data_IF_573756363638
#
_entry.id   IF_573756363638
#
_cell.length_a   1.000
_cell.length_b   1.000
_cell.length_c   1.000
_cell.angle_alpha   90.00
_cell.angle_beta   90.00
_cell.angle_gamma   90.00
#
_symmetry.space_group_name_H-M   'P 1'
#
loop_
_entity.id
_entity.type
_entity.pdbx_description
1 polymer ?
#
# COMPACT_ATOMS: atom_id res chain seq x y z
N UNK A 1 35.88 39.29 5.22
CA UNK A 1 34.83 38.21 5.68
C UNK A 1 33.68 38.63 5.23
N UNK A 2 32.78 38.51 4.72
CA UNK A 2 31.23 39.25 4.65
C UNK A 2 30.76 38.57 5.48
N UNK A 3 29.46 39.08 6.26
CA UNK A 3 28.92 38.73 7.22
C UNK A 3 27.53 39.30 6.92
N UNK A 4 26.68 37.26 7.33
CA UNK A 4 25.04 38.39 7.26
C UNK A 4 24.51 38.07 8.75
N UNK A 5 23.64 38.47 8.62
CA UNK A 5 22.68 39.16 9.78
C UNK A 5 21.51 37.81 9.77
N UNK A 6 21.93 36.79 10.89
CA UNK A 6 20.26 36.06 10.79
C UNK A 6 19.31 36.34 11.46
N UNK A 7 17.97 36.62 10.31
CA UNK A 7 16.85 37.51 10.30
C UNK A 7 15.81 36.42 11.18
N UNK A 8 15.92 34.76 10.55
CA UNK A 8 14.90 34.24 11.15
C UNK A 8 15.67 32.93 11.10
N UNK A 9 15.00 31.54 12.05
CA UNK A 9 15.31 30.38 11.60
C UNK A 9 14.18 29.71 11.25
N UNK A 10 14.15 28.73 9.91
CA UNK A 10 13.22 27.85 9.51
C UNK A 10 13.57 26.14 9.71
N UNK A 11 12.28 25.52 10.15
CA UNK A 11 12.26 24.21 10.41
C UNK A 11 11.49 23.47 9.76
N UNK A 12 12.13 23.08 8.20
CA UNK A 12 11.00 21.71 7.48
C UNK A 12 11.47 20.26 8.12
N UNK A 13 11.82 20.29 8.62
CA UNK A 13 11.33 19.04 9.46
C UNK A 13 12.57 17.67 8.84
N UNK A 14 13.15 18.37 7.75
CA UNK A 14 13.80 17.40 6.95
C UNK A 14 15.16 18.11 6.99
N UNK A 15 16.19 16.88 7.44
CA UNK A 15 17.17 17.66 8.74
C UNK A 15 18.03 17.98 7.25
N UNK A 16 18.42 17.21 6.16
CA UNK A 16 19.97 17.65 5.26
C UNK A 16 19.52 19.29 4.74
N UNK A 17 18.01 19.41 4.83
CA UNK A 17 17.71 20.88 4.56
C UNK A 17 17.85 22.23 5.65
N UNK A 18 17.20 21.26 6.69
CA UNK A 18 17.49 22.08 7.69
C UNK A 18 19.25 22.30 8.82
N UNK A 19 20.14 21.20 8.07
CA UNK A 19 21.50 21.67 8.51
C UNK A 19 22.14 22.20 7.23
N UNK A 20 21.69 22.44 6.41
CA UNK A 20 23.06 22.40 5.06
C UNK A 20 22.45 24.06 4.55
N UNK A 21 21.28 24.65 4.26
CA UNK A 21 20.41 25.54 3.44
C UNK A 21 20.49 26.63 4.44
N UNK A 22 20.47 27.76 3.51
CA UNK A 22 20.47 28.92 4.23
C UNK A 22 19.88 29.91 2.67
N UNK A 23 18.92 30.87 3.23
CA UNK A 23 18.42 31.81 2.41
C UNK A 23 18.72 32.91 2.30
N UNK A 24 19.07 33.57 1.34
CA UNK A 24 19.31 35.22 1.25
C UNK A 24 18.79 35.92 -0.11
N UNK A 25 18.86 37.06 0.12
CA UNK A 25 18.26 37.97 -1.25
C UNK A 25 19.47 37.71 -2.15
N UNK A 26 18.61 37.59 -3.65
CA UNK A 26 19.65 37.38 -4.73
C UNK A 26 20.57 38.28 -5.08
N UNK A 27 20.62 39.60 -4.59
CA UNK A 27 21.84 40.65 -4.74
C UNK A 27 22.15 40.23 -3.74
N UNK A 28 22.29 40.04 -2.88
CA UNK A 28 23.36 39.57 -1.99
C UNK A 28 24.25 38.62 -2.29
N UNK A 29 23.50 37.52 -2.65
CA UNK A 29 24.02 36.42 -2.93
C UNK A 29 24.59 36.62 -4.58
N UNK A 30 24.36 36.88 -5.36
CA UNK A 30 25.33 37.30 -6.31
C UNK A 30 26.67 38.07 -6.16
N UNK A 31 26.82 38.86 -5.07
CA UNK A 31 27.36 39.73 -4.73
C UNK A 31 28.09 38.87 -3.98
N UNK A 32 27.88 37.99 -3.03
CA UNK A 32 29.08 37.06 -2.09
C UNK A 32 29.46 36.05 -3.20
N UNK A 33 28.94 35.59 -3.92
CA UNK A 33 29.51 34.87 -4.95
C UNK A 33 30.32 35.15 -6.22
N UNK A 34 30.48 36.74 -6.32
CA UNK A 34 31.04 37.62 -7.57
C UNK A 34 30.80 37.11 -8.74
N UNK A 35 29.20 36.92 -8.51
CA UNK A 35 28.78 36.65 -10.42
C UNK A 35 26.99 37.32 -10.60
N UNK A 36 27.50 39.21 -10.75
CA UNK A 36 26.78 39.97 -10.56
C UNK A 36 25.94 39.61 -11.88
N UNK A 37 24.62 39.39 -11.54
CA UNK A 37 23.64 38.86 -12.92
C UNK A 37 23.48 38.16 -13.03
N UNK A 38 24.15 37.31 -13.08
CA UNK A 38 24.65 35.86 -12.78
C UNK A 38 23.48 34.85 -12.00
N UNK A 39 22.39 34.49 -13.24
CA UNK A 39 21.73 33.41 -11.88
C UNK A 39 22.00 31.76 -12.67
N UNK A 40 22.20 30.96 -11.43
CA UNK A 40 22.74 29.78 -11.50
C UNK A 40 21.51 28.79 -12.24
N UNK A 41 20.23 29.42 -11.95
CA UNK A 41 19.34 28.31 -12.26
C UNK A 41 17.88 28.79 -12.42
N UNK A 42 17.02 28.19 -13.02
CA UNK A 42 15.78 28.89 -12.84
C UNK A 42 14.57 27.62 -12.08
N UNK A 43 13.96 27.91 -11.11
CA UNK A 43 12.99 27.32 -10.29
C UNK A 43 11.53 27.99 -10.95
N UNK A 44 11.01 26.66 -11.27
CA UNK A 44 9.37 26.27 -12.03
C UNK A 44 8.38 25.46 -10.72
N UNK A 45 7.26 26.06 -10.27
CA UNK A 45 6.62 25.43 -9.30
C UNK A 45 5.19 24.74 -10.02
N UNK A 46 5.55 23.47 -10.58
CA UNK A 46 3.76 23.13 -11.01
C UNK A 46 2.95 22.81 -9.83
N UNK A 47 2.10 22.82 -10.64
CA UNK A 47 0.57 23.08 -10.38
C UNK A 47 0.42 21.41 -9.26
N UNK A 48 1.01 20.28 -9.74
CA UNK A 48 0.90 19.21 -9.63
C UNK A 48 2.38 18.28 -9.19
N UNK A 49 2.43 17.34 -8.52
CA UNK A 49 3.70 16.89 -8.65
C UNK A 49 3.84 15.88 -9.53
N UNK A 50 2.61 15.38 -10.06
CA UNK A 50 2.48 14.13 -10.90
C UNK A 50 2.73 14.21 -11.99
N UNK A 51 2.82 15.46 -12.79
CA UNK A 51 2.97 16.07 -13.83
C UNK A 51 4.54 16.17 -14.37
N UNK A 52 5.25 16.24 -12.74
CA UNK A 52 6.78 16.52 -13.07
C UNK A 52 7.41 15.80 -13.97
N UNK A 53 7.01 15.05 -14.11
CA UNK A 53 8.48 14.09 -15.14
C UNK A 53 7.70 13.99 -16.53
N UNK A 54 6.56 14.34 -17.18
CA UNK A 54 6.19 14.83 -18.50
C UNK A 54 6.74 16.34 -18.19
N UNK A 55 6.26 16.91 -17.79
CA UNK A 55 6.38 18.24 -17.87
C UNK A 55 7.97 18.65 -18.11
N UNK A 56 8.70 17.48 -17.16
CA UNK A 56 10.48 18.21 -17.61
C UNK A 56 11.07 17.20 -18.28
N UNK A 57 10.40 16.38 -19.26
CA UNK A 57 10.55 15.71 -20.20
C UNK A 57 10.42 16.81 -21.73
N UNK A 58 9.18 17.45 -21.84
CA UNK A 58 8.41 18.66 -22.03
C UNK A 58 9.50 20.10 -22.18
N UNK A 59 10.03 20.45 -21.24
CA UNK A 59 10.79 21.74 -20.86
C UNK A 59 12.52 20.89 -21.32
N UNK A 60 12.79 19.28 -21.35
CA UNK A 60 13.87 19.64 -21.66
C UNK A 60 14.04 18.94 -23.46
N UNK A 61 12.93 19.03 -24.08
CA UNK A 61 12.77 19.26 -25.48
C UNK A 61 12.95 20.43 -25.94
N UNK A 62 12.17 21.02 -25.23
CA UNK A 62 12.02 22.96 -25.64
C UNK A 62 13.45 23.73 -25.64
N UNK A 63 14.30 23.28 -24.24
CA UNK A 63 15.03 23.97 -23.99
C UNK A 63 16.78 23.48 -24.38
N UNK A 64 16.65 22.49 -24.97
CA UNK A 64 17.47 21.86 -25.63
C UNK A 64 18.96 21.03 -25.06
N UNK A 65 20.13 21.23 -25.58
CA UNK A 65 21.24 21.28 -24.58
C UNK A 65 21.81 22.21 -23.29
N UNK A 66 21.58 23.36 -23.84
CA UNK A 66 22.31 24.23 -22.83
C UNK A 66 21.68 24.40 -21.97
N UNK A 67 20.47 24.18 -21.22
CA UNK A 67 19.93 23.66 -19.83
C UNK A 67 20.01 22.16 -19.53
N UNK A 68 20.22 21.97 -18.06
CA UNK A 68 20.45 21.11 -17.49
C UNK A 68 18.54 20.79 -16.53
N UNK A 69 17.70 20.29 -17.18
CA UNK A 69 15.99 20.46 -16.26
C UNK A 69 16.32 18.94 -15.25
N UNK A 70 16.16 19.56 -13.76
CA UNK A 70 16.03 18.44 -12.95
C UNK A 70 14.82 18.46 -12.60
N UNK A 71 14.11 17.16 -12.34
CA UNK A 71 12.59 17.71 -11.81
C UNK A 71 12.54 17.23 -10.61
N UNK A 72 11.76 17.09 -9.59
CA UNK A 72 11.97 17.00 -8.02
C UNK A 72 12.22 15.18 -7.69
N UNK A 73 11.85 14.83 -8.88
CA UNK A 73 12.01 13.05 -8.80
C UNK A 73 13.40 12.93 -9.00
N UNK A 74 14.31 13.95 -9.89
CA UNK A 74 15.74 13.62 -10.21
C UNK A 74 16.47 14.17 -8.90
N UNK A 75 15.95 15.01 -8.22
CA UNK A 75 17.15 15.73 -7.33
C UNK A 75 16.76 14.94 -6.09
N UNK A 76 16.02 14.20 -5.43
CA UNK A 76 15.51 13.66 -4.73
C UNK A 76 15.25 11.52 -5.19
N UNK A 77 15.80 11.21 -5.92
CA UNK A 77 15.70 9.81 -6.16
C UNK A 77 16.23 8.85 -5.44
N UNK A 78 17.22 8.71 -4.56
CA UNK A 78 17.58 7.54 -3.88
C UNK A 78 16.35 7.70 -2.74
N UNK A 79 15.58 9.27 -2.42
CA UNK A 79 14.34 8.96 -1.88
C UNK A 79 13.41 7.86 -2.03
N UNK A 80 13.25 8.49 -3.57
CA UNK A 80 11.64 7.86 -4.34
C UNK A 80 11.81 6.31 -4.52
N UNK A 81 13.55 5.97 -5.32
CA UNK A 81 13.90 4.92 -4.82
C UNK A 81 13.80 3.98 -3.53
N UNK A 82 14.03 4.21 -2.85
CA UNK A 82 14.12 3.78 -1.51
C UNK A 82 12.26 3.65 -0.95
N UNK A 83 11.47 4.59 -1.26
CA UNK A 83 10.12 4.44 -0.89
C UNK A 83 9.42 3.22 -1.60
N UNK A 84 10.06 3.40 -3.22
CA UNK A 84 9.09 2.38 -4.39
C UNK A 84 10.11 0.73 -3.27
N UNK A 85 11.19 0.77 -3.33
CA UNK A 85 11.81 -0.72 -2.83
C UNK A 85 10.56 -1.04 -1.70
N UNK A 86 10.28 0.06 -0.70
CA UNK A 86 9.46 -0.27 0.39
C UNK A 86 8.24 -0.58 0.42
N UNK A 87 7.24 -0.17 -0.91
CA UNK A 87 6.18 -0.47 -1.51
C UNK A 87 6.38 -1.90 -1.93
N UNK A 88 7.72 -2.13 -2.92
CA UNK A 88 7.16 -3.28 -3.31
C UNK A 88 7.60 -4.32 -2.49
N UNK A 89 8.32 -4.29 -1.72
CA UNK A 89 8.70 -5.43 -0.34
C UNK A 89 6.76 -5.14 0.74
N UNK A 90 6.88 -3.97 0.68
CA UNK A 90 5.32 -3.99 1.65
C UNK A 90 3.97 -4.72 0.88
N UNK A 91 3.90 -5.06 -0.40
CA UNK A 91 3.25 -5.64 -1.78
C UNK A 91 3.13 -7.18 -1.26
N UNK A 92 4.91 -7.02 -1.87
CA UNK A 92 4.79 -8.63 -1.17
C UNK A 92 4.99 -9.12 0.29
N UNK A 93 4.53 -8.94 1.22
CA UNK A 93 4.48 -9.46 2.20
C UNK A 93 2.90 -9.48 2.21
N UNK A 94 1.93 -8.61 2.00
CA UNK A 94 0.56 -8.32 2.10
C UNK A 94 0.57 -9.39 0.89
N UNK A 95 0.38 -9.79 0.08
CA UNK A 95 0.29 -11.05 -1.05
C UNK A 95 0.44 -12.75 -0.01
N UNK A 96 1.73 -12.59 0.26
CA UNK A 96 2.16 -13.99 1.07
C UNK A 96 0.82 -14.10 2.38
N UNK A 97 0.54 -13.22 3.34
CA UNK A 97 -0.31 -13.14 4.33
C UNK A 97 -1.20 -13.47 3.72
N UNK A 98 -2.06 -12.80 2.70
CA UNK A 98 -3.43 -13.50 2.20
C UNK A 98 -3.02 -14.91 1.23
N UNK A 99 -1.96 -15.37 0.55
CA UNK A 99 -2.01 -16.49 0.71
C UNK A 99 -2.04 -17.61 1.58
N UNK A 100 -0.97 -17.19 2.68
CA UNK A 100 -1.29 -18.14 4.03
C UNK A 100 -2.47 -18.04 4.40
N UNK A 101 -3.55 -17.09 4.82
CA UNK A 101 -4.62 -17.23 5.47
C UNK A 101 -5.76 -17.81 4.41
N UNK A 102 -5.57 -17.65 3.21
CA UNK A 102 -6.46 -18.63 2.09
C UNK A 102 -6.23 -19.93 2.23
N UNK A 103 -4.78 -20.51 2.49
CA UNK A 103 -4.65 -21.91 2.96
C UNK A 103 -5.38 -22.16 3.84
N UNK A 104 -5.48 -20.97 4.88
CA UNK A 104 -5.80 -21.42 5.94
C UNK A 104 -7.64 -21.90 6.10
N UNK A 105 -8.33 -21.22 5.22
CA UNK A 105 -9.63 -21.26 5.16
C UNK A 105 -9.70 -22.48 4.63
N UNK A 106 -8.76 -22.88 3.26
CA UNK A 106 -9.05 -23.82 2.26
C UNK A 106 -8.67 -25.24 3.60
N UNK A 107 -8.25 -25.36 3.96
CA UNK A 107 -7.66 -26.50 4.71
C UNK A 107 -8.91 -26.81 6.00
N UNK A 108 -9.65 -25.50 6.65
CA UNK A 108 -10.61 -25.55 7.59
C UNK A 108 -11.92 -26.23 6.56
N UNK A 109 -12.08 -25.76 5.75
CA UNK A 109 -13.46 -26.10 4.65
C UNK A 109 -12.80 -27.65 4.23
N UNK A 110 -11.94 -28.05 3.78
CA UNK A 110 -11.43 -29.59 3.92
C UNK A 110 -12.06 -30.07 5.28
N UNK A 111 -11.43 -29.61 6.19
CA UNK A 111 -11.72 -30.39 7.77
C UNK A 111 -12.93 -30.54 7.47
N UNK A 112 -13.83 -29.50 7.81
CA UNK A 112 -15.22 -29.76 8.10
C UNK A 112 -15.77 -30.52 6.75
N UNK A 113 -15.73 -30.67 5.96
CA UNK A 113 -16.12 -31.58 4.97
C UNK A 113 -16.15 -32.93 5.33
N UNK A 114 -14.58 -33.35 5.99
CA UNK A 114 -14.68 -35.10 6.14
C UNK A 114 -15.60 -34.58 7.60
N UNK A 115 -15.26 -34.04 9.06
CA UNK A 115 -15.86 -34.27 10.10
C UNK A 115 -17.47 -34.29 9.64
N UNK A 116 -18.04 -33.80 8.76
CA UNK A 116 -19.26 -32.96 8.58
C UNK A 116 -20.08 -34.80 7.67
N UNK A 117 -18.78 -35.59 7.03
CA UNK A 117 -19.39 -36.69 6.01
C UNK A 117 -21.05 -37.10 5.91
N UNK A 118 -20.92 -37.72 7.43
CA UNK A 118 -22.59 -38.51 7.53
C UNK A 118 -23.36 -37.42 7.50
N UNK A 119 -23.83 -35.91 7.82
CA UNK A 119 -24.75 -35.24 7.88
C UNK A 119 -25.08 -34.94 6.11
N UNK A 120 -23.28 -34.85 5.62
CA UNK A 120 -23.50 -34.52 3.54
C UNK A 120 -24.09 -36.10 3.36
N UNK A 121 -23.95 -36.91 3.68
CA UNK A 121 -24.21 -38.48 3.02
C UNK A 121 -25.91 -38.54 3.19
N UNK A 122 -26.70 -38.07 4.70
CA UNK A 122 -27.92 -38.33 4.63
C UNK A 122 -28.71 -37.32 3.89
N UNK A 123 -28.24 -36.38 3.88
CA UNK A 123 -28.63 -34.84 3.13
C UNK A 123 -28.71 -35.46 1.52
N UNK A 124 -28.06 -36.22 0.73
CA UNK A 124 -27.45 -36.44 -0.32
C UNK A 124 -28.48 -37.74 -0.58
N UNK A 125 -28.90 -38.74 0.35
CA UNK A 125 -29.50 -39.78 0.74
C UNK A 125 -31.22 -39.02 0.36
N UNK A 126 -31.65 -38.06 1.37
CA UNK A 126 -32.56 -37.20 1.15
C UNK A 126 -33.01 -36.19 0.21
N UNK A 127 -31.89 -36.67 -1.58
CA UNK A 127 -32.11 -36.29 -2.52
C UNK A 127 -31.95 -34.58 -2.62
N UNK A 128 -30.71 -34.55 -1.78
CA UNK A 128 -30.07 -33.33 -2.05
C UNK A 128 -28.81 -33.60 -3.29
N UNK A 129 -28.94 -32.59 -4.69
CA UNK A 129 -27.88 -32.62 -5.37
C UNK A 129 -26.41 -32.35 -5.29
N UNK A 130 -25.34 -32.67 -5.62
CA UNK A 130 -23.83 -32.32 -5.36
C UNK A 130 -23.70 -30.71 -5.68
N UNK A 131 -24.71 -30.18 -6.46
CA UNK A 131 -24.90 -28.39 -6.32
C UNK A 131 -25.24 -28.10 -4.82
N UNK A 132 -26.62 -28.72 -4.96
CA UNK A 132 -26.48 -28.03 -3.34
C UNK A 132 -25.65 -28.43 -2.16
N UNK A 133 -25.06 -28.99 -1.78
CA UNK A 133 -23.50 -29.04 -1.32
C UNK A 133 -22.73 -28.27 -1.62
N UNK A 134 -22.21 -28.41 -2.58
CA UNK A 134 -21.37 -27.26 -3.49
C UNK A 134 -21.82 -25.99 -2.82
N UNK A 135 -22.71 -25.69 -3.02
CA UNK A 135 -23.50 -23.75 -2.91
C UNK A 135 -23.31 -24.18 -0.83
N UNK A 136 -23.65 -25.04 -0.42
CA UNK A 136 -23.31 -24.69 1.08
C UNK A 136 -21.67 -24.34 1.49
N UNK A 137 -20.51 -24.71 0.92
CA UNK A 137 -19.38 -24.65 0.93
C UNK A 137 -18.79 -23.20 -0.04
N UNK A 138 -19.45 -23.04 -0.62
CA UNK A 138 -19.42 -21.67 -1.18
C UNK A 138 -19.94 -20.62 -0.38
N UNK A 139 -20.91 -20.71 -0.06
CA UNK A 139 -21.52 -19.32 0.84
C UNK A 139 -20.88 -19.66 2.32
N UNK A 140 -20.59 -20.26 2.88
CA UNK A 140 -19.32 -20.49 4.07
C UNK A 140 -18.20 -19.72 3.45
N UNK A 141 -17.55 -19.77 2.95
CA UNK A 141 -16.21 -18.92 2.29
C UNK A 141 -16.48 -17.49 2.21
N UNK A 142 -17.80 -17.55 1.21
CA UNK A 142 -18.29 -16.16 1.09
C UNK A 142 -18.92 -15.46 2.69
N UNK A 143 -19.43 -15.81 3.36
CA UNK A 143 -19.64 -15.52 4.56
C UNK A 143 -17.84 -14.94 5.29
N UNK A 144 -17.18 -15.98 5.21
CA UNK A 144 -16.08 -16.16 6.34
C UNK A 144 -14.97 -14.71 5.66
N UNK A 145 -15.16 -15.45 4.31
CA UNK A 145 -14.11 -13.89 3.53
C UNK A 145 -15.02 -12.42 3.77
N UNK A 146 -16.05 -12.70 3.55
CA UNK A 146 -16.87 -11.38 3.62
C UNK A 146 -17.10 -10.75 5.01
N UNK A 147 -16.84 -11.17 6.26
CA UNK A 147 -16.99 -10.91 7.20
C UNK A 147 -15.41 -10.44 7.86
N UNK A 148 -14.60 -11.10 7.05
CA UNK A 148 -13.50 -11.26 7.52
C UNK A 148 -12.54 -9.72 6.69
N UNK A 149 -13.34 -9.56 5.26
CA UNK A 149 -12.79 -7.92 4.71
C UNK A 149 -13.41 -6.97 5.67
N UNK A 150 -14.64 -7.54 6.10
CA UNK A 150 -15.79 -5.78 6.86
C UNK A 150 -14.99 -5.78 8.27
N UNK A 151 -14.78 -6.90 8.74
CA UNK A 151 -13.46 -6.67 10.22
C UNK A 151 -12.36 -6.26 9.97
N UNK A 152 -11.65 -6.51 8.62
CA UNK A 152 -10.05 -6.18 8.49
C UNK A 152 -10.30 -4.08 8.02
N UNK A 153 -11.17 -4.40 7.32
CA UNK A 153 -11.35 -2.55 6.99
C UNK A 153 -11.87 -1.97 8.09
N UNK A 154 -12.71 -2.03 9.29
CA UNK A 154 -13.17 -1.31 9.81
C UNK A 154 -12.21 -0.91 11.12
N UNK A 155 -10.98 -2.54 11.08
CA UNK A 155 -10.38 -2.32 12.21
C UNK A 155 -9.15 -1.66 11.25
N UNK A 156 -8.58 -1.54 10.22
CA UNK A 156 -7.38 -0.85 9.21
C UNK A 156 -7.82 0.43 9.65
N UNK A 157 -9.23 1.16 9.06
CA UNK A 157 -9.56 2.39 9.54
C UNK A 157 -10.00 3.16 10.23
N UNK A 158 -10.31 2.07 11.36
CA UNK A 158 -10.18 2.97 13.14
C UNK A 158 -8.55 2.95 13.53
N UNK A 159 -7.52 1.90 12.93
CA UNK A 159 -6.20 2.21 13.25
C UNK A 159 -5.52 3.48 12.68
N UNK A 160 -5.58 3.48 11.25
CA UNK A 160 -5.08 5.37 10.66
C UNK A 160 -5.60 5.88 11.25
N UNK A 161 -6.91 6.42 11.22
CA UNK A 161 -7.49 7.17 12.54
C UNK A 161 -7.12 7.90 13.80
N UNK A 162 -6.85 6.19 14.47
CA UNK A 162 -6.03 6.33 15.38
C UNK A 162 -4.91 6.80 15.55
N UNK A 163 -3.59 6.58 14.46
CA UNK A 163 -2.34 7.21 14.31
C UNK A 163 -2.57 9.01 13.76
N UNK A 164 -3.39 8.52 13.23
CA UNK A 164 -4.01 10.33 12.50
C UNK A 164 -3.59 11.17 13.51
N UNK A 165 -4.52 11.11 14.51
CA UNK A 165 -5.28 11.50 15.77
C UNK A 165 -4.15 11.94 17.03
N UNK A 166 -3.29 10.41 16.95
CA UNK A 166 -2.74 10.61 18.35
C UNK A 166 -1.11 10.55 17.78
N UNK A 167 -0.12 10.89 18.46
CA UNK A 167 0.95 10.68 17.82
C UNK A 167 1.86 9.83 18.35
N UNK A 168 1.55 8.56 18.42
CA UNK A 168 2.17 7.53 19.15
C UNK A 168 3.22 7.19 18.79
N UNK A 169 3.48 7.33 17.15
CA UNK A 169 5.10 7.09 16.73
C UNK A 169 6.06 8.11 16.64
N UNK A 170 6.41 8.86 17.59
CA UNK A 170 7.81 9.75 17.44
C UNK A 170 8.59 9.02 16.69
N UNK A 171 9.15 9.28 15.08
CA UNK A 171 10.19 8.99 14.65
C UNK A 171 10.98 9.60 15.08
N UNK A 172 12.31 9.33 15.11
CA UNK A 172 13.65 9.83 15.56
C UNK A 172 14.02 10.24 14.62
N UNK A 173 13.83 11.94 14.18
CA UNK A 173 14.59 12.54 13.25
C UNK A 173 15.53 12.36 12.41
N UNK A 174 16.77 11.63 13.45
CA UNK A 174 17.76 11.16 13.12
C UNK A 174 17.92 10.55 11.79
N UNK A 175 16.67 9.41 12.16
CA UNK A 175 16.93 7.96 10.85
C UNK A 175 16.30 8.18 9.95
N UNK A 176 14.99 9.02 10.72
CA UNK A 176 13.56 9.05 9.33
C UNK A 176 13.44 9.79 8.63
N UNK A 177 14.23 11.04 8.65
CA UNK A 177 14.47 12.41 7.75
C UNK A 177 13.48 13.50 7.74
N UNK A 178 12.27 12.84 8.64
CA UNK A 178 10.70 13.56 8.87
C UNK A 178 10.28 13.00 10.51
N UNK A 179 10.07 13.84 10.56
CA UNK A 179 9.11 14.46 11.90
C UNK A 179 7.82 13.99 12.26
N UNK A 180 7.30 13.47 10.82
CA UNK A 180 5.81 12.94 11.61
C UNK A 180 5.79 12.63 9.78
N UNK A 181 4.82 11.41 10.08
CA UNK A 181 4.10 10.51 8.58
C UNK A 181 3.01 11.07 8.36
N UNK A 182 2.43 11.88 7.59
CA UNK A 182 1.10 12.32 7.42
C UNK A 182 0.61 10.83 6.47
N UNK A 183 -0.55 10.23 7.76
CA UNK A 183 -1.22 9.06 7.43
C UNK A 183 -2.54 9.24 6.45
N UNK A 184 -2.36 9.30 4.94
CA UNK A 184 -3.35 9.94 3.98
C UNK A 184 -3.81 8.21 3.21
N UNK A 185 -5.28 8.47 3.33
CA UNK A 185 -5.82 7.40 3.31
C UNK A 185 -6.51 7.43 1.70
N UNK A 186 -5.86 6.53 1.32
CA UNK A 186 -6.34 6.51 -0.96
C UNK A 186 -7.72 5.70 -0.53
N UNK A 187 -8.70 6.24 -0.80
CA UNK A 187 -9.87 5.06 -1.30
C UNK A 187 -9.49 3.58 -2.10
N UNK A 188 -8.88 4.12 -2.87
CA UNK A 188 -8.41 3.75 -4.22
C UNK A 188 -7.26 2.28 -4.08
N UNK A 189 -6.39 2.66 -3.35
CA UNK A 189 -6.04 1.60 -2.35
C UNK A 189 -6.65 0.67 -1.49
N UNK A 190 -7.68 1.31 -0.93
CA UNK A 190 -8.02 0.23 -0.06
C UNK A 190 -8.76 -0.43 -0.53
N UNK A 191 -9.76 -0.06 -1.17
CA UNK A 191 -10.66 -0.96 -2.49
C UNK A 191 -10.11 -2.04 -3.10
N UNK A 192 -8.81 -1.58 -3.42
CA UNK A 192 -7.72 -2.52 -4.59
C UNK A 192 -7.64 -3.27 -3.09
N UNK A 193 -7.24 -3.05 -2.71
CA UNK A 193 -6.85 -4.53 -1.40
C UNK A 193 -7.72 -5.14 -0.49
N UNK A 194 -8.99 -4.46 -0.55
CA UNK A 194 -10.06 -5.09 0.02
C UNK A 194 -10.74 -6.33 -0.88
N UNK A 195 -11.04 -5.75 -2.32
CA UNK A 195 -11.19 -6.48 -3.32
C UNK A 195 -10.55 -7.80 -3.41
N UNK A 196 -9.13 -7.62 -3.88
CA UNK A 196 -8.05 -8.49 -4.48
C UNK A 196 -8.15 -9.51 -3.16
N UNK A 197 -8.05 -8.89 -1.79
CA UNK A 197 -8.05 -10.20 -0.47
C UNK A 197 -9.56 -10.80 -0.71
N UNK A 198 -10.76 -10.30 -0.80
CA UNK A 198 -11.76 -10.76 -1.05
C UNK A 198 -11.86 -12.08 -1.92
N UNK A 199 -11.49 -11.97 -3.44
CA UNK A 199 -11.13 -12.28 -4.66
C UNK A 199 -10.56 -13.79 -4.38
N UNK A 200 -9.19 -13.56 -3.79
CA UNK A 200 -8.31 -14.59 -4.00
C UNK A 200 -8.93 -15.42 -2.58
N UNK A 201 -9.17 -14.77 -0.92
CA UNK A 201 -10.24 -15.93 -0.42
C UNK A 201 -11.38 -16.68 -0.75
N UNK A 202 -12.04 -15.97 -1.86
CA UNK A 202 -13.03 -17.01 -2.58
C UNK A 202 -12.31 -17.70 -3.83
N UNK A 203 -11.50 -17.68 -4.77
CA UNK A 203 -10.81 -18.41 -5.36
C UNK A 203 -10.31 -19.52 -4.43
N UNK A 204 -9.70 -19.24 -3.31
CA UNK A 204 -9.18 -20.55 -2.55
C UNK A 204 -10.28 -21.77 -2.04
N UNK A 205 -11.62 -20.71 -1.58
CA UNK A 205 -12.86 -21.62 -1.05
C UNK A 205 -13.01 -22.77 -2.50
N UNK A 206 -12.56 -22.58 -3.47
CA UNK A 206 -13.83 -23.05 -4.66
C UNK A 206 -12.83 -24.45 -4.70
N UNK A 207 -11.77 -24.86 -4.36
CA UNK A 207 -11.13 -26.02 -4.33
C UNK A 207 -11.72 -26.87 -3.33
N UNK A 208 -12.06 -26.88 -2.30
CA UNK A 208 -12.59 -27.54 -1.27
C UNK A 208 -14.10 -27.84 -1.44
N UNK A 209 -14.75 -26.64 -1.87
CA UNK A 209 -15.73 -26.87 -1.99
C UNK A 209 -16.59 -27.60 -3.57
N UNK A 210 -15.47 -28.01 -4.08
CA UNK A 210 -15.65 -28.63 -5.33
C UNK A 210 -15.35 -30.39 -5.27
N UNK A 211 -14.29 -30.04 -4.04
CA UNK A 211 -13.93 -31.95 -3.69
C UNK A 211 -14.89 -32.36 -2.67
N UNK A 212 -15.39 -31.26 -1.92
CA UNK A 212 -16.83 -31.80 -0.80
C UNK A 212 -17.85 -32.10 -1.75
N UNK A 213 -17.81 -31.36 -2.91
CA UNK A 213 -19.52 -32.29 -3.38
C UNK A 213 -19.41 -33.78 -4.35
N UNK A 214 -17.95 -34.13 -4.36
CA UNK A 214 -17.88 -35.30 -5.13
C UNK A 214 -17.50 -36.41 -3.81
N UNK A 215 -18.30 -36.35 -2.80
CA UNK A 215 -18.05 -37.26 -1.67
C UNK A 215 -18.58 -38.25 -2.07
N UNK A 216 -18.42 -39.62 -2.06
CA UNK A 216 -19.66 -40.68 -2.20
C UNK A 216 -20.94 -40.86 -1.07
N UNK A 217 -22.28 -40.39 -1.29
CA UNK A 217 -23.00 -41.06 0.21
C UNK A 217 -23.04 -42.45 0.42
N UNK A 218 -22.50 -43.57 0.13
CA UNK A 218 -22.69 -44.74 0.36
C UNK A 218 -21.23 -44.90 1.12
N UNK A 219 -20.13 -44.61 0.87
CA UNK A 219 -18.65 -44.36 1.34
C UNK A 219 -18.92 -43.17 2.74
N UNK A 220 -19.76 -42.21 2.64
CA UNK A 220 -19.96 -41.28 3.85
C UNK A 220 -20.56 -41.91 5.10
N UNK A 221 -21.30 -42.81 4.87
CA UNK A 221 -22.51 -43.26 6.08
C UNK A 221 -21.91 -43.88 6.51
N UNK A 222 -21.23 -45.24 5.66
CA UNK A 222 -20.51 -46.25 6.32
C UNK A 222 -19.32 -46.30 6.82
N UNK A 223 -18.76 -45.06 6.65
CA UNK A 223 -17.51 -44.26 6.76
C UNK A 223 -17.28 -42.90 7.75
N UNK A 224 -18.34 -42.63 7.98
CA UNK A 224 -18.41 -41.64 8.51
C UNK A 224 -19.23 -41.51 9.81
#
# INVERSE_FOLDING_TARGET
MERFKVVAVIKTGYYEYDASTAYCLLSEASAFFKTPGGLSGYQAKLSSLDLAEDEAVALRAALGWDFVVRSFNDMNRTLFAALKLEKAVMFLILVLIILVASFNIASNLILLGTEKLRDIGILRAMGATPSMVRRIFLWEGLLIGGFGTLLGLALGLTLCWVIHRYPIVELPADIYYLSRVPVEVDPVDFAAVALSGFLLSLAATVYPAWRASRIDPIEAIHYG
#
